data_IF_607400646635
#
_entry.id   IF_607400646635
#
_cell.length_a   1.000
_cell.length_b   1.000
_cell.length_c   1.000
_cell.angle_alpha   90.00
_cell.angle_beta   90.00
_cell.angle_gamma   90.00
#
_symmetry.space_group_name_H-M   'P 1'
#
loop_
_entity.id
_entity.type
_entity.pdbx_description
1 polymer ?
#
# COMPACT_ATOMS: atom_id res chain seq x y z
N UNK A 1 -10.58 15.07 8.82
CA UNK A 1 -10.89 14.11 8.54
C UNK A 1 -11.90 13.53 9.09
N UNK A 2 -13.04 12.36 8.82
CA UNK A 2 -14.06 12.03 9.15
C UNK A 2 -13.45 10.79 8.64
N UNK A 3 -14.15 9.36 9.34
CA UNK A 3 -14.44 7.96 9.08
C UNK A 3 -14.37 7.48 8.00
N UNK A 4 -15.49 7.91 7.47
CA UNK A 4 -15.83 7.78 5.85
C UNK A 4 -14.52 8.23 4.94
N UNK A 5 -13.88 9.45 5.39
CA UNK A 5 -13.13 10.20 4.51
C UNK A 5 -11.58 9.15 4.62
N UNK A 6 -11.62 8.99 5.86
CA UNK A 6 -10.41 7.67 5.83
C UNK A 6 -10.31 6.48 5.34
N UNK A 7 -11.55 6.34 5.23
CA UNK A 7 -11.83 4.45 4.89
C UNK A 7 -11.69 5.07 3.50
N UNK A 8 -12.08 6.03 2.75
CA UNK A 8 -12.22 6.28 1.19
C UNK A 8 -10.83 6.81 0.89
N UNK A 9 -9.61 6.88 1.71
CA UNK A 9 -8.20 7.42 1.11
C UNK A 9 -7.62 6.41 2.13
N UNK A 10 -7.77 5.27 2.38
CA UNK A 10 -6.95 3.98 2.96
C UNK A 10 -5.95 3.53 2.50
N UNK A 11 -6.44 3.28 1.14
CA UNK A 11 -5.17 2.79 -0.04
C UNK A 11 -4.13 3.22 -0.38
N UNK A 12 -4.95 4.40 -0.68
CA UNK A 12 -3.82 5.74 -1.10
C UNK A 12 -2.86 6.23 0.22
N UNK A 13 -3.44 5.95 1.19
CA UNK A 13 -2.25 6.07 2.37
C UNK A 13 -1.70 4.86 2.64
N UNK A 14 -2.12 4.05 2.34
CA UNK A 14 -1.40 2.43 2.11
C UNK A 14 -0.05 2.37 1.65
N UNK A 15 -0.49 2.97 0.24
CA UNK A 15 0.30 2.98 -0.90
C UNK A 15 1.28 4.27 -1.09
N UNK A 16 1.43 5.40 -0.07
CA UNK A 16 2.17 6.49 0.02
C UNK A 16 1.82 7.62 -1.41
N UNK A 17 0.54 7.18 -1.32
CA UNK A 17 0.42 8.37 -2.75
C UNK A 17 -0.60 9.75 -2.25
N UNK A 18 -0.69 10.08 -1.29
CA UNK A 18 -1.32 11.09 -0.65
C UNK A 18 0.14 12.22 -0.59
N UNK A 19 -0.69 13.72 -0.28
CA UNK A 19 -0.13 14.63 0.00
C UNK A 19 0.25 14.76 1.57
N UNK A 20 1.42 15.46 1.57
CA UNK A 20 1.71 15.14 3.17
C UNK A 20 0.75 15.70 4.00
N UNK A 21 0.29 17.19 3.88
CA UNK A 21 -0.80 17.04 4.83
C UNK A 21 -2.04 16.51 4.89
N UNK A 22 -2.85 15.60 4.39
CA UNK A 22 -3.76 14.55 3.63
C UNK A 22 -3.24 13.05 4.78
N UNK A 23 -1.86 12.96 4.82
CA UNK A 23 -1.32 11.70 5.24
C UNK A 23 -1.29 11.95 6.69
N UNK A 24 -0.77 13.04 7.23
CA UNK A 24 -0.69 13.82 8.87
C UNK A 24 -2.19 13.66 9.04
N UNK A 25 -3.28 14.12 8.74
CA UNK A 25 -4.92 13.80 8.89
C UNK A 25 -5.15 12.63 9.06
N UNK A 26 -5.14 11.61 8.06
CA UNK A 26 -5.11 10.05 8.14
C UNK A 26 -4.34 9.62 9.21
N UNK A 27 -3.20 9.82 9.19
CA UNK A 27 -2.45 9.17 10.71
C UNK A 27 -3.11 9.84 11.84
N UNK A 28 -3.22 10.49 11.79
CA UNK A 28 -3.81 11.15 13.76
C UNK A 28 -5.35 10.91 13.55
N UNK A 29 -6.24 10.60 12.48
CA UNK A 29 -7.26 10.06 12.44
C UNK A 29 -7.14 8.73 12.91
N UNK A 30 -6.43 7.87 12.49
CA UNK A 30 -6.51 6.32 12.90
C UNK A 30 -5.84 6.27 14.44
N UNK A 31 -4.94 7.14 14.56
CA UNK A 31 -4.60 7.12 16.50
C UNK A 31 -5.39 7.33 17.25
N UNK A 32 -6.19 8.17 16.84
CA UNK A 32 -7.39 8.59 17.48
C UNK A 32 -8.57 7.94 17.68
N UNK A 33 -9.06 7.25 16.16
CA UNK A 33 -10.09 6.47 15.94
C UNK A 33 -10.11 5.18 16.62
N UNK A 34 -10.08 4.36 17.11
CA UNK A 34 -10.24 3.01 17.48
C UNK A 34 -10.39 2.41 16.23
N UNK A 35 -11.55 2.01 15.80
CA UNK A 35 -12.04 1.27 14.87
C UNK A 35 -11.61 1.35 13.22
N UNK A 36 -11.18 2.66 13.15
CA UNK A 36 -10.28 2.86 11.75
C UNK A 36 -8.64 2.65 11.83
N UNK A 37 -8.44 2.30 13.33
CA UNK A 37 -7.17 1.70 13.54
C UNK A 37 -7.39 0.34 13.40
N UNK A 38 -8.24 -0.17 13.68
CA UNK A 38 -8.56 -2.22 13.54
C UNK A 38 -8.78 -2.27 11.95
N UNK A 39 -9.37 -1.19 11.19
CA UNK A 39 -9.45 -1.58 9.65
C UNK A 39 -8.13 -1.52 8.81
N UNK A 40 -7.01 -0.50 9.48
CA UNK A 40 -6.15 -0.14 8.62
C UNK A 40 -4.97 -0.93 9.35
N UNK A 41 -5.21 -1.55 10.13
CA UNK A 41 -4.06 -2.98 11.03
C UNK A 41 -4.47 -4.23 9.87
N UNK A 42 -5.54 -4.74 10.00
CA UNK A 42 -6.10 -5.70 8.84
C UNK A 42 -5.89 -5.21 7.57
N UNK A 43 -6.20 -4.61 6.97
CA UNK A 43 -5.99 -3.94 5.46
C UNK A 43 -4.33 -4.07 5.04
N UNK A 44 -3.61 -3.97 6.54
CA UNK A 44 -1.87 -3.67 6.23
C UNK A 44 -1.24 -5.59 6.17
N UNK A 45 -2.19 -6.01 6.82
CA UNK A 45 -1.77 -7.61 7.10
C UNK A 45 -2.02 -7.94 5.75
N UNK A 46 -3.15 -7.69 5.35
CA UNK A 46 -3.91 -8.54 4.23
C UNK A 46 -2.66 -8.21 3.02
N UNK A 47 -2.42 -7.01 2.69
CA UNK A 47 -1.54 -6.77 1.81
C UNK A 47 -0.26 -7.05 1.68
N UNK A 48 0.03 -7.59 2.74
CA UNK A 48 1.02 -7.81 3.88
C UNK A 48 1.22 -9.39 2.90
N UNK A 49 0.18 -10.41 2.93
CA UNK A 49 0.08 -11.46 2.79
C UNK A 49 -0.08 -11.79 1.39
N UNK A 50 -0.81 -10.56 0.47
CA UNK A 50 -1.15 -10.70 -0.73
C UNK A 50 0.43 -10.97 -1.41
N UNK A 51 1.32 -9.41 -1.08
CA UNK A 51 2.72 -9.56 -1.27
C UNK A 51 3.35 -11.07 -1.27
N UNK A 52 3.28 -11.27 -0.14
CA UNK A 52 3.92 -13.16 0.15
C UNK A 52 3.67 -13.74 -0.77
N UNK A 53 2.44 -13.80 -0.88
CA UNK A 53 1.73 -14.95 -2.47
C UNK A 53 2.53 -14.59 -3.49
N UNK A 54 2.35 -13.34 -3.50
CA UNK A 54 2.60 -13.00 -4.83
C UNK A 54 4.12 -13.24 -5.46
N UNK A 55 5.14 -12.95 -4.41
CA UNK A 55 6.74 -13.26 -4.25
C UNK A 55 6.95 -14.55 -4.35
N UNK A 56 6.59 -15.66 -4.01
CA UNK A 56 6.55 -16.80 -3.96
C UNK A 56 6.31 -17.12 -5.41
N UNK A 57 5.24 -17.03 -5.94
CA UNK A 57 5.59 -17.39 -7.81
C UNK A 57 6.57 -16.39 -8.56
N UNK A 58 6.98 -15.19 -7.79
CA UNK A 58 7.93 -14.62 -8.40
C UNK A 58 7.60 -14.33 -9.85
N UNK A 59 8.75 -13.19 -10.62
CA UNK A 59 8.15 -13.24 -12.14
C UNK A 59 8.57 -14.22 -12.97
N UNK A 60 7.90 -14.52 -14.06
CA UNK A 60 8.57 -15.15 -14.96
C UNK A 60 10.00 -15.10 -15.80
N UNK A 61 10.52 -16.04 -16.10
CA UNK A 61 12.00 -15.50 -16.26
C UNK A 61 12.16 -14.86 -17.71
N UNK A 62 11.60 -14.67 -18.41
CA UNK A 62 11.29 -14.26 -19.80
C UNK A 62 11.04 -12.36 -19.72
N UNK A 63 10.10 -12.27 -18.60
CA UNK A 63 9.80 -10.75 -18.06
C UNK A 63 11.01 -10.60 -18.01
N UNK A 64 11.71 -10.95 -16.40
CA UNK A 64 13.14 -10.40 -15.92
C UNK A 64 13.95 -10.21 -17.08
N UNK A 65 14.35 -11.51 -17.98
CA UNK A 65 15.03 -10.92 -19.16
C UNK A 65 14.92 -9.79 -19.55
N UNK A 66 13.43 -9.43 -20.62
CA UNK A 66 13.16 -8.08 -20.97
C UNK A 66 13.08 -7.12 -20.06
N UNK A 67 13.40 -7.13 -19.20
CA UNK A 67 13.37 -5.97 -18.12
C UNK A 67 14.98 -5.39 -17.99
N UNK A 68 16.06 -6.33 -18.13
CA UNK A 68 17.33 -6.43 -17.91
C UNK A 68 18.12 -5.65 -18.93
N UNK A 69 17.25 -6.33 -20.20
CA UNK A 69 17.69 -6.12 -21.53
C UNK A 69 17.45 -4.47 -21.34
N UNK A 70 16.37 -3.97 -21.42
CA UNK A 70 15.83 -2.72 -21.42
C UNK A 70 16.60 -1.97 -20.80
N UNK A 71 16.84 -2.22 -19.36
CA UNK A 71 17.55 -1.00 -18.35
C UNK A 71 19.35 -1.42 -18.64
N UNK A 72 20.05 -2.18 -19.63
CA UNK A 72 21.16 -2.15 -19.90
C UNK A 72 21.16 -1.77 -21.53
N UNK A 73 20.48 -1.99 -22.27
CA UNK A 73 20.73 -1.17 -23.20
C UNK A 73 20.80 0.73 -23.18
N UNK A 74 21.60 1.21 -23.21
CA UNK A 74 21.82 2.46 -23.65
C UNK A 74 21.16 3.21 -24.71
#
# INVERSE_FOLDING_TARGET
>A
MNCRECKDQLYEYLDRELTPAVEQEIRQHIADCPPCGEEFDFEKLFLGFLKARCRAQGAPADLKRRILDELLDE
#
